data_IF_755236733647
#
_entry.id   IF_755236733647
#
_cell.length_a   1.000
_cell.length_b   1.000
_cell.length_c   1.000
_cell.angle_alpha   90.00
_cell.angle_beta   90.00
_cell.angle_gamma   90.00
#
_symmetry.space_group_name_H-M   'P 1'
#
loop_
_entity.id
_entity.type
_entity.pdbx_description
1 polymer ?
#
# COMPACT_ATOMS: atom_id res chain seq x y z
N UNK A 1 57.95 -10.35 3.66
CA UNK A 1 56.75 -9.88 3.28
C UNK A 1 57.02 -8.11 3.70
N UNK A 2 57.35 -7.71 2.79
CA UNK A 2 57.41 -6.22 3.48
C UNK A 2 55.62 -5.33 3.94
N UNK A 3 55.50 -4.39 4.33
CA UNK A 3 54.26 -3.87 4.69
C UNK A 3 53.99 -3.09 3.72
N UNK A 4 52.61 -3.09 3.37
CA UNK A 4 52.53 -2.09 1.76
C UNK A 4 52.65 -0.37 2.70
N UNK A 5 52.50 0.31 1.63
CA UNK A 5 52.70 1.51 1.51
C UNK A 5 51.33 2.10 2.12
N UNK A 6 51.56 3.38 2.02
CA UNK A 6 50.41 4.60 2.05
C UNK A 6 49.68 4.78 1.10
N UNK A 7 50.21 4.68 0.26
CA UNK A 7 49.70 4.85 -0.97
C UNK A 7 48.87 4.00 -1.67
N UNK A 8 49.94 2.82 -1.39
CA UNK A 8 49.02 1.62 -1.73
C UNK A 8 47.72 1.24 -0.78
N UNK A 9 47.42 1.22 0.29
CA UNK A 9 46.86 1.34 1.14
C UNK A 9 45.50 2.29 0.40
N UNK A 10 45.57 3.84 0.69
CA UNK A 10 44.74 4.95 0.00
C UNK A 10 44.12 4.46 -1.38
N UNK A 11 44.94 3.72 -2.54
CA UNK A 11 44.61 2.91 -3.74
C UNK A 11 43.71 2.05 -3.95
N UNK A 12 43.85 1.53 -2.61
CA UNK A 12 42.68 -0.04 -2.54
C UNK A 12 41.59 0.40 -2.04
N UNK A 13 41.33 1.42 -1.36
CA UNK A 13 40.16 1.87 -0.59
C UNK A 13 39.30 2.06 -1.78
N UNK A 14 37.82 2.31 -2.64
CA UNK A 14 37.02 3.14 -2.91
C UNK A 14 36.90 3.39 -2.65
N UNK A 15 36.65 5.10 -3.36
CA UNK A 15 35.84 6.59 -2.72
C UNK A 15 34.79 6.38 -1.69
N UNK A 16 34.49 5.75 -0.85
CA UNK A 16 32.82 5.89 -0.22
C UNK A 16 32.15 5.17 -0.51
N UNK A 17 30.88 4.63 0.29
CA UNK A 17 30.06 4.20 0.31
C UNK A 17 28.71 5.41 -0.35
N UNK A 18 27.89 4.57 -1.60
CA UNK A 18 26.95 5.03 -2.39
C UNK A 18 25.95 5.30 -1.01
N UNK A 19 25.69 6.41 -1.34
CA UNK A 19 24.53 6.57 0.02
C UNK A 19 23.27 6.10 -0.33
N UNK A 20 22.58 5.48 0.41
CA UNK A 20 21.29 4.72 0.12
C UNK A 20 20.30 5.44 0.46
N UNK A 21 20.02 6.60 0.67
CA UNK A 21 19.75 7.63 0.91
C UNK A 21 19.39 8.74 0.20
N UNK A 22 20.26 8.63 -0.79
CA UNK A 22 20.44 9.43 -1.36
C UNK A 22 18.59 9.45 -2.84
N UNK A 23 18.33 10.81 -2.75
CA UNK A 23 16.88 11.18 -3.75
C UNK A 23 16.80 10.02 -5.13
N UNK A 24 16.48 9.45 -5.23
CA UNK A 24 16.40 8.88 -6.64
C UNK A 24 15.48 10.25 -7.68
N UNK A 25 16.78 10.42 -8.51
CA UNK A 25 16.20 11.77 -9.45
C UNK A 25 15.27 10.82 -10.33
N UNK A 26 13.76 12.16 -9.94
CA UNK A 26 12.58 12.05 -10.57
C UNK A 26 13.03 11.29 -12.32
N UNK A 27 12.57 10.41 -12.56
CA UNK A 27 12.47 10.37 -13.72
C UNK A 27 11.51 10.81 -14.59
N UNK A 28 11.77 11.40 -14.93
CA UNK A 28 10.78 12.65 -15.39
C UNK A 28 9.95 11.39 -17.33
N UNK A 29 8.97 11.09 -16.63
CA UNK A 29 8.37 9.70 -17.73
C UNK A 29 8.35 10.42 -19.34
N UNK A 30 9.13 9.74 -19.77
CA UNK A 30 9.26 9.79 -21.10
C UNK A 30 9.88 8.58 -22.03
N UNK A 31 8.58 7.81 -21.93
CA UNK A 31 8.18 6.40 -22.90
C UNK A 31 7.01 6.01 -23.17
N UNK A 32 5.86 5.63 -24.07
CA UNK A 32 4.87 5.35 -24.07
C UNK A 32 3.97 3.89 -23.58
N UNK A 33 2.74 3.95 -24.00
CA UNK A 33 2.31 2.76 -24.63
C UNK A 33 2.92 1.62 -24.71
N UNK A 34 2.82 0.22 -24.25
CA UNK A 34 2.25 -0.77 -23.65
C UNK A 34 2.27 -2.23 -23.43
N UNK A 35 1.58 -2.99 -22.79
CA UNK A 35 0.43 -2.98 -22.42
C UNK A 35 0.08 -4.23 -21.04
N UNK A 36 -0.77 -4.33 -20.92
CA UNK A 36 -2.09 -6.27 -20.72
C UNK A 36 -1.29 -6.63 -19.05
N UNK A 37 -1.98 -6.52 -17.92
CA UNK A 37 -2.69 -7.05 -17.49
C UNK A 37 -3.90 -6.87 -16.75
N UNK A 38 -5.00 -7.03 -17.07
CA UNK A 38 -5.89 -7.33 -16.04
C UNK A 38 -6.73 -6.72 -15.11
N UNK A 39 -7.28 -5.34 -16.17
CA UNK A 39 -8.54 -4.94 -15.68
C UNK A 39 -9.58 -5.53 -15.64
N UNK A 40 -10.26 -5.92 -14.39
CA UNK A 40 -10.68 -6.81 -13.76
C UNK A 40 -11.81 -6.12 -12.73
N UNK A 41 -12.99 -5.13 -13.13
CA UNK A 41 -14.17 -4.48 -12.21
C UNK A 41 -14.03 -4.34 -10.89
N UNK A 42 -12.90 -3.31 -11.00
CA UNK A 42 -12.49 -2.09 -9.62
C UNK A 42 -13.55 -1.28 -9.79
N UNK A 43 -14.40 -1.30 -8.99
CA UNK A 43 -15.33 0.10 -9.02
C UNK A 43 -15.22 1.26 -8.94
N UNK A 44 -13.97 2.31 -9.78
CA UNK A 44 -13.11 2.59 -10.27
C UNK A 44 -13.78 4.22 -9.69
N UNK A 45 -15.53 4.58 -9.52
CA UNK A 45 -16.11 5.76 -8.78
C UNK A 45 -16.48 5.62 -7.65
N UNK A 46 -16.03 5.11 -6.89
CA UNK A 46 -16.01 4.94 -5.38
C UNK A 46 -14.24 5.77 -4.28
N UNK A 47 -13.89 5.80 -4.93
CA UNK A 47 -12.54 6.75 -4.32
C UNK A 47 -11.72 5.94 -3.32
N UNK A 48 -12.05 4.32 -3.11
CA UNK A 48 -11.52 3.74 -2.22
C UNK A 48 -10.31 3.21 -2.76
N UNK A 49 -9.26 2.76 -2.29
CA UNK A 49 -8.12 1.87 -3.16
C UNK A 49 -7.63 0.96 -2.00
N UNK A 50 -7.41 -0.61 -2.23
CA UNK A 50 -6.88 -1.50 -1.46
C UNK A 50 -5.27 -1.39 -1.46
N UNK A 51 -4.69 -1.01 -0.52
CA UNK A 51 -3.27 -0.90 -0.58
C UNK A 51 -2.38 -2.68 0.11
N UNK A 52 -3.53 -3.23 0.69
CA UNK A 52 -2.78 -4.59 1.68
C UNK A 52 -4.06 -5.30 2.35
N UNK A 53 -4.49 -6.31 3.01
CA UNK A 53 -4.63 -7.37 3.58
C UNK A 53 -4.26 -7.78 4.97
N UNK A 54 -4.43 -7.82 5.88
CA UNK A 54 -3.27 -8.45 6.89
C UNK A 54 -4.18 -8.76 8.48
N UNK A 55 -3.65 -9.93 8.76
CA UNK A 55 -3.92 -10.13 10.05
C UNK A 55 -3.22 -9.48 11.63
N UNK A 56 -4.19 -9.05 12.69
CA UNK A 56 -3.31 -8.50 13.14
C UNK A 56 -4.31 -9.18 14.86
N UNK A 57 -3.32 -10.13 15.64
CA UNK A 57 -3.85 -10.53 17.06
C UNK A 57 -5.41 -11.23 16.68
N UNK A 58 -5.57 -12.04 15.84
CA UNK A 58 -6.79 -12.45 15.20
C UNK A 58 -7.52 -11.91 14.68
N UNK A 59 -7.10 -10.80 14.48
CA UNK A 59 -8.31 -9.45 13.53
C UNK A 59 -8.15 -9.29 12.16
N UNK A 60 -8.77 -9.41 11.09
CA UNK A 60 -8.45 -9.14 10.23
C UNK A 60 -8.57 -7.57 9.88
N UNK A 61 -7.71 -7.08 8.64
CA UNK A 61 -7.55 -5.43 8.54
C UNK A 61 -6.87 -5.23 7.49
N UNK A 62 -7.45 -4.40 6.39
CA UNK A 62 -7.26 -4.05 5.46
C UNK A 62 -6.53 -2.60 5.32
N UNK A 63 -5.27 -2.24 4.75
CA UNK A 63 -4.86 -1.14 4.49
C UNK A 63 -5.60 -0.13 3.15
N UNK A 64 -6.04 0.90 3.34
CA UNK A 64 -6.73 1.20 2.20
C UNK A 64 -6.57 3.38 2.25
N UNK A 65 -7.06 3.98 0.96
CA UNK A 65 -6.73 5.12 1.14
C UNK A 65 -8.01 5.54 0.55
N UNK A 66 -8.20 6.71 0.95
CA UNK A 66 -9.48 7.42 0.86
C UNK A 66 -9.31 8.57 0.02
N UNK A 67 -10.33 9.66 -0.24
CA UNK A 67 -10.46 11.06 -0.13
C UNK A 67 -10.26 11.43 1.59
N UNK A 68 -10.58 11.32 2.54
CA UNK A 68 -10.64 11.35 3.79
C UNK A 68 -9.26 11.22 4.26
N UNK A 69 -8.43 9.87 3.85
CA UNK A 69 -7.22 9.96 4.05
C UNK A 69 -6.85 8.14 3.74
N UNK A 70 -5.26 7.88 4.64
CA UNK A 70 -5.30 6.61 4.23
C UNK A 70 -5.26 6.00 6.17
N UNK A 71 -5.15 4.86 6.00
CA UNK A 71 -5.36 3.59 7.63
C UNK A 71 -5.93 2.82 7.92
N UNK A 72 -5.83 1.75 8.31
CA UNK A 72 -6.24 0.02 8.75
C UNK A 72 -7.95 0.59 8.62
N UNK A 73 -8.69 -0.58 8.15
CA UNK A 73 -10.28 -0.38 8.54
C UNK A 73 -10.25 -1.92 8.94
N UNK A 74 -11.30 -2.27 9.60
CA UNK A 74 -12.03 -3.70 10.10
C UNK A 74 -13.12 -4.04 9.71
N UNK A 75 -13.43 -4.86 9.83
CA UNK A 75 -15.16 -5.32 9.35
C UNK A 75 -15.98 -5.01 10.64
N UNK A 76 -16.77 -4.19 9.85
CA UNK A 76 -17.95 -3.10 10.69
C UNK A 76 -18.52 -1.61 9.73
N UNK A 77 -19.31 -0.89 10.53
CA UNK A 77 -19.84 -0.05 10.18
C UNK A 77 -18.42 1.34 10.05
N UNK A 78 -18.22 2.06 8.81
CA UNK A 78 -17.45 3.34 8.78
C UNK A 78 -15.66 2.62 8.59
N UNK A 79 -15.46 0.75 8.40
CA UNK A 79 -14.22 0.78 8.51
C UNK A 79 -13.80 0.64 10.43
N UNK A 80 -14.26 1.32 11.16
CA UNK A 80 -13.65 1.66 12.00
C UNK A 80 -13.03 0.20 12.93
N UNK A 81 -11.85 0.64 13.30
CA UNK A 81 -10.90 -0.69 13.75
C UNK A 81 -10.90 -0.50 15.60
N UNK A 82 -10.92 -1.32 16.52
CA UNK A 82 -10.30 -1.20 18.12
C UNK A 82 -9.62 -0.60 18.10
N UNK A 83 -9.87 0.24 19.07
CA UNK A 83 -8.76 1.29 19.34
C UNK A 83 -8.88 2.94 19.12
N UNK A 84 -9.19 2.95 17.94
CA UNK A 84 -9.52 4.08 16.89
C UNK A 84 -10.78 4.82 17.27
N UNK A 85 -10.87 6.44 17.44
CA UNK A 85 -12.08 7.06 17.57
C UNK A 85 -13.16 7.11 16.68
N UNK A 86 -12.33 6.80 15.31
CA UNK A 86 -13.12 7.45 13.88
C UNK A 86 -13.03 6.30 13.37
N UNK A 87 -13.97 5.82 12.46
CA UNK A 87 -13.70 5.38 11.32
C UNK A 87 -13.63 6.30 10.12
N UNK A 88 -12.67 5.52 8.91
CA UNK A 88 -12.15 6.43 7.97
C UNK A 88 -12.56 5.99 7.10
N UNK A 89 -14.21 5.30 6.72
CA UNK A 89 -14.49 5.68 5.36
C UNK A 89 -16.11 6.26 5.36
N UNK A 90 -16.57 7.40 4.78
CA UNK A 90 -17.91 7.64 4.62
C UNK A 90 -19.13 7.28 5.38
N UNK A 91 -19.70 8.11 6.40
CA UNK A 91 -21.27 7.39 6.61
C UNK A 91 -21.78 7.07 5.65
N UNK A 92 -22.41 5.81 5.80
CA UNK A 92 -23.43 4.83 5.35
C UNK A 92 -22.74 3.78 4.91
N UNK A 93 -21.71 3.63 4.53
CA UNK A 93 -20.50 2.74 4.38
C UNK A 93 -20.26 1.65 5.41
N UNK A 94 -20.48 0.03 5.28
CA UNK A 94 -19.95 -0.46 6.37
C UNK A 94 -18.96 -1.44 5.42
N UNK A 95 -18.01 -1.77 6.07
CA UNK A 95 -16.98 -3.59 5.87
C UNK A 95 -17.43 -4.23 6.06
N UNK A 96 -18.34 -5.34 5.20
CA UNK A 96 -18.50 -6.61 5.32
C UNK A 96 -17.78 -7.67 5.24
N UNK A 97 -16.50 -7.62 4.59
CA UNK A 97 -15.67 -8.63 4.67
C UNK A 97 -13.83 -8.59 4.27
N UNK A 98 -13.66 -9.03 4.76
CA UNK A 98 -11.97 -8.81 4.42
C UNK A 98 -11.20 -9.84 4.16
N UNK A 99 -10.77 -10.60 3.21
CA UNK A 99 -10.09 -11.98 2.21
C UNK A 99 -8.83 -11.67 2.33
N UNK A 100 -8.02 -12.14 3.55
CA UNK A 100 -6.64 -12.82 3.25
C UNK A 100 -5.94 -12.92 2.36
N UNK A 101 -6.82 -13.82 0.95
CA UNK A 101 -6.20 -15.24 0.20
C UNK A 101 -6.23 -14.19 -0.90
N UNK A 102 -7.27 -13.45 -0.72
CA UNK A 102 -7.66 -13.09 -2.46
C UNK A 102 -7.19 -11.19 -2.28
N UNK A 103 -6.72 -10.79 -1.17
CA UNK A 103 -6.36 -9.23 -1.21
C UNK A 103 -7.19 -8.28 -1.44
N UNK A 104 -8.96 -9.16 -0.99
CA UNK A 104 -9.51 -7.89 -1.22
C UNK A 104 -10.34 -7.86 0.25
N UNK A 105 -11.44 -6.43 0.00
CA UNK A 105 -12.36 -5.92 0.92
C UNK A 105 -13.60 -5.93 0.02
N UNK A 106 -14.48 -6.34 0.67
CA UNK A 106 -16.41 -5.90 0.20
C UNK A 106 -16.55 -4.59 1.18
N UNK A 107 -17.08 -4.19 0.78
CA UNK A 107 -17.88 -3.28 1.64
C UNK A 107 -19.56 -3.26 1.30
N UNK A 108 -20.54 -2.68 1.93
CA UNK A 108 -21.86 -2.44 1.29
C UNK A 108 -22.18 -0.40 1.38
N UNK A 109 -22.77 0.23 0.60
CA UNK A 109 -23.03 1.25 0.57
C UNK A 109 -24.27 1.63 0.63
N UNK A 110 -24.69 2.20 1.79
CA UNK A 110 -26.44 2.21 2.01
C UNK A 110 -26.78 1.22 1.63
N UNK A 111 -26.45 -0.37 2.46
CA UNK A 111 -27.57 -1.66 2.47
C UNK A 111 -26.97 -2.59 0.91
N UNK A 112 -26.42 -1.42 -0.28
CA UNK A 112 -26.08 -2.39 -1.32
C UNK A 112 -24.85 -2.63 -1.42
N UNK A 113 -24.67 -4.05 -1.51
CA UNK A 113 -22.76 -5.07 -1.62
C UNK A 113 -22.14 -4.25 -2.50
N UNK A 114 -21.16 -3.55 -2.52
CA UNK A 114 -20.36 -3.40 -3.70
C UNK A 114 -19.81 -4.00 -4.34
N UNK A 115 -18.89 -4.56 -5.61
CA UNK A 115 -18.09 -5.55 -6.13
C UNK A 115 -16.87 -5.61 -4.90
N UNK A 116 -15.84 -6.75 -5.26
CA UNK A 116 -14.69 -6.94 -4.23
C UNK A 116 -13.44 -5.41 -4.68
N UNK A 117 -13.44 -4.90 -3.87
CA UNK A 117 -11.88 -3.94 -4.18
C UNK A 117 -10.54 -4.69 -3.40
N UNK A 118 -9.73 -5.17 -4.75
CA UNK A 118 -8.97 -6.39 -4.25
C UNK A 118 -7.34 -5.12 -4.53
N UNK A 119 -6.67 -5.59 -3.63
CA UNK A 119 -4.64 -5.00 -4.09
C UNK A 119 -4.52 -4.80 -5.45
N UNK A 120 -4.40 -3.85 -6.04
CA UNK A 120 -3.63 -3.70 -7.19
C UNK A 120 -2.42 -4.03 -7.68
#
# INVERSE_FOLDING_TARGET
MPLPSLEQVLSAVPDGRPDPFAPVAAAVSASAQESSASDADQPQGLGLQVQGVLAVGGQRRALVTTSEGSGPVCVGARGRCPGESSGLLPVGWVVQTIDLRRGCLTVSVAGQTESPFCIA
#
